data_IF_744335036725
#
_entry.id   IF_744335036725
#
_cell.length_a   1.000
_cell.length_b   1.000
_cell.length_c   1.000
_cell.angle_alpha   90.00
_cell.angle_beta   90.00
_cell.angle_gamma   90.00
#
_symmetry.space_group_name_H-M   'P 1'
#
loop_
_entity.id
_entity.type
_entity.pdbx_description
1 polymer ?
#
# COMPACT_ATOMS: atom_id res chain seq x y z
N UNK A 1 -13.74 15.89 -19.19
CA UNK A 1 -13.33 14.89 -19.01
C UNK A 1 -13.20 14.65 -17.27
N UNK A 2 -12.94 13.66 -16.44
CA UNK A 2 -12.29 13.23 -15.41
C UNK A 2 -10.88 13.82 -15.27
N UNK A 3 -10.39 13.89 -14.73
CA UNK A 3 -9.27 13.72 -14.49
C UNK A 3 -8.52 12.90 -13.92
N UNK A 4 -7.44 12.47 -14.34
CA UNK A 4 -6.48 11.17 -14.37
C UNK A 4 -5.04 11.46 -13.90
N UNK A 5 -4.66 10.81 -13.20
CA UNK A 5 -3.19 10.64 -12.31
C UNK A 5 -1.99 9.23 -12.58
N UNK A 6 -1.92 9.16 -13.32
CA UNK A 6 -1.08 7.95 -13.37
C UNK A 6 0.22 8.04 -13.21
N UNK A 7 1.00 7.77 -12.40
CA UNK A 7 2.42 8.01 -11.65
C UNK A 7 3.29 7.73 -12.79
N UNK A 8 3.27 6.67 -13.49
CA UNK A 8 4.09 6.25 -14.64
C UNK A 8 4.36 7.29 -15.76
N UNK A 9 3.04 7.99 -15.93
CA UNK A 9 3.09 8.80 -17.09
C UNK A 9 3.88 10.71 -16.47
N UNK A 10 3.67 10.62 -15.22
CA UNK A 10 3.52 12.58 -14.87
C UNK A 10 5.13 12.71 -14.54
N UNK A 11 5.03 14.15 -15.10
CA UNK A 11 6.76 14.50 -15.15
C UNK A 11 7.29 14.37 -13.78
N UNK A 12 8.88 14.00 -14.30
CA UNK A 12 9.60 14.03 -12.81
C UNK A 12 10.04 14.84 -11.53
N UNK A 13 9.11 15.26 -10.78
CA UNK A 13 9.77 16.10 -9.89
C UNK A 13 9.82 15.78 -8.79
N UNK A 14 10.42 16.37 -8.03
CA UNK A 14 11.09 15.98 -7.02
C UNK A 14 10.00 15.40 -6.01
N UNK A 15 8.76 15.91 -5.64
CA UNK A 15 7.33 15.40 -4.76
C UNK A 15 6.77 14.13 -5.54
N UNK A 16 6.91 14.02 -7.23
CA UNK A 16 6.72 12.77 -7.95
C UNK A 16 7.62 11.28 -7.82
N UNK A 17 8.76 11.70 -7.77
CA UNK A 17 9.21 10.86 -7.27
C UNK A 17 9.87 10.45 -5.97
N UNK A 18 9.15 11.66 -5.22
CA UNK A 18 9.11 10.80 -3.67
C UNK A 18 7.74 9.93 -3.32
N UNK A 19 6.69 10.15 -4.45
CA UNK A 19 5.69 8.99 -3.88
C UNK A 19 5.78 7.75 -5.17
N UNK A 20 6.58 7.60 -6.11
CA UNK A 20 7.19 7.15 -6.49
C UNK A 20 7.93 5.89 -5.81
N UNK A 21 8.71 6.24 -5.27
CA UNK A 21 9.34 6.02 -4.23
C UNK A 21 8.95 4.62 -3.13
N UNK A 22 7.94 5.79 -2.70
CA UNK A 22 6.40 5.25 -1.28
C UNK A 22 5.92 3.76 -2.05
N UNK A 23 5.33 4.42 -3.07
CA UNK A 23 4.31 3.24 -4.44
C UNK A 23 5.47 2.27 -5.07
N UNK A 24 7.00 2.18 -4.91
CA UNK A 24 7.31 1.78 -5.79
C UNK A 24 6.99 0.07 -6.00
N UNK A 25 6.29 -0.39 -5.32
CA UNK A 25 5.89 -2.27 -5.01
C UNK A 25 4.79 -2.08 -5.48
N UNK A 26 3.90 -1.36 -5.08
CA UNK A 26 2.24 -1.42 -5.75
C UNK A 26 2.69 -0.88 -7.80
N UNK A 27 3.42 0.30 -7.77
CA UNK A 27 3.32 0.11 -9.02
C UNK A 27 4.15 -1.12 -9.71
N UNK A 28 5.17 -1.51 -9.49
CA UNK A 28 5.23 -2.39 -9.96
C UNK A 28 4.66 -3.55 -10.27
N UNK A 29 3.80 -3.89 -9.58
CA UNK A 29 2.41 -5.03 -9.60
C UNK A 29 1.52 -4.29 -10.63
N UNK A 30 1.42 -3.17 -10.68
CA UNK A 30 0.72 -2.30 -12.13
C UNK A 30 1.21 -2.10 -13.43
N UNK A 31 2.54 -2.10 -13.46
CA UNK A 31 3.75 -2.55 -14.69
C UNK A 31 3.61 -4.07 -15.43
N UNK A 32 3.75 -4.91 -14.21
CA UNK A 32 3.30 -6.24 -14.41
C UNK A 32 1.82 -6.63 -14.73
N UNK A 33 1.04 -5.87 -14.43
CA UNK A 33 -0.64 -6.12 -14.95
C UNK A 33 -0.67 -5.60 -16.51
N UNK A 34 -0.36 -4.09 -16.71
CA UNK A 34 -0.40 -3.86 -17.71
C UNK A 34 0.65 -4.01 -18.57
N UNK A 35 1.69 -4.91 -18.49
CA UNK A 35 2.03 -6.13 -19.35
C UNK A 35 1.69 -6.63 -19.74
N UNK A 36 0.90 -7.86 -18.91
CA UNK A 36 0.27 -8.88 -18.80
C UNK A 36 -1.17 -8.72 -19.74
N UNK A 37 -1.69 -7.20 -19.77
CA UNK A 37 -2.58 -6.93 -20.29
C UNK A 37 -2.76 -6.62 -21.87
N UNK A 38 -1.53 -6.60 -21.92
CA UNK A 38 -1.39 -5.36 -23.69
C UNK A 38 -0.41 -6.24 -24.06
N UNK A 39 0.16 -7.67 -23.46
CA UNK A 39 1.12 -8.73 -24.00
C UNK A 39 -0.28 -9.94 -24.08
N UNK A 40 -1.32 -9.59 -23.38
CA UNK A 40 -2.54 -11.26 -23.51
C UNK A 40 -1.86 -12.04 -22.73
N UNK A 41 -0.79 -12.68 -21.70
CA UNK A 41 -0.48 -13.30 -21.62
C UNK A 41 -1.02 -14.03 -20.03
N UNK A 42 -2.19 -13.54 -19.68
CA UNK A 42 -3.12 -13.97 -18.59
C UNK A 42 -3.42 -15.51 -18.17
N UNK A 43 -3.14 -16.30 -19.99
CA UNK A 43 -3.42 -17.46 -19.16
C UNK A 43 -2.15 -18.78 -19.22
N UNK A 44 -1.12 -17.51 -18.62
CA UNK A 44 0.15 -18.19 -17.91
C UNK A 44 -0.26 -17.99 -16.60
N UNK A 45 -1.01 -17.55 -15.92
CA UNK A 45 -1.19 -17.73 -14.79
C UNK A 45 -1.57 -18.92 -13.86
N UNK A 46 -2.64 -19.02 -14.96
CA UNK A 46 -3.22 -20.38 -14.26
C UNK A 46 -2.57 -21.68 -14.71
N UNK A 47 -1.59 -21.76 -15.01
CA UNK A 47 -0.71 -22.78 -15.48
C UNK A 47 0.45 -22.87 -14.08
N UNK A 48 0.29 -21.63 -13.30
CA UNK A 48 1.46 -21.33 -11.88
C UNK A 48 0.46 -21.92 -10.57
N UNK A 49 -1.05 -22.07 -10.82
CA UNK A 49 -1.54 -23.10 -10.20
C UNK A 49 -1.02 -24.37 -9.31
N UNK A 50 -0.72 -24.57 -8.53
CA UNK A 50 -0.97 -25.66 -7.71
C UNK A 50 -1.91 -26.30 -7.56
N UNK A 51 -1.96 -27.96 -7.81
CA UNK A 51 -2.83 -28.95 -7.82
C UNK A 51 -3.34 -28.88 -6.42
N UNK A 52 -3.35 -28.36 -5.23
CA UNK A 52 -4.15 -27.94 -4.00
C UNK A 52 -5.26 -26.91 -4.43
N UNK A 53 -4.55 -25.99 -4.72
CA UNK A 53 -5.71 -24.47 -5.52
C UNK A 53 -6.60 -25.33 -6.31
N UNK A 54 -5.90 -25.96 -7.49
CA UNK A 54 -7.22 -26.37 -8.69
C UNK A 54 -8.07 -27.15 -7.90
N UNK A 55 -7.56 -28.32 -7.38
CA UNK A 55 -8.67 -28.86 -6.89
C UNK A 55 -9.83 -28.47 -6.10
N UNK A 56 -9.57 -27.51 -4.70
CA UNK A 56 -10.38 -26.81 -3.59
C UNK A 56 -11.14 -25.71 -4.05
N UNK A 57 -10.61 -25.04 -5.18
CA UNK A 57 -11.14 -23.94 -6.07
C UNK A 57 -12.38 -24.69 -7.34
N UNK A 58 -12.66 -26.19 -7.80
CA UNK A 58 -12.88 -26.53 -8.49
C UNK A 58 -12.62 -26.19 -10.55
N UNK A 59 -11.54 -26.16 -9.73
CA UNK A 59 -11.11 -25.37 -11.48
C UNK A 59 -11.08 -26.58 -12.48
N UNK A 60 -10.38 -27.83 -11.64
CA UNK A 60 -10.65 -28.97 -12.71
C UNK A 60 -12.07 -29.84 -13.12
N UNK A 61 -13.18 -29.44 -12.77
CA UNK A 61 -14.19 -29.61 -12.71
C UNK A 61 -14.64 -28.31 -14.10
N UNK A 62 -14.45 -26.88 -14.03
CA UNK A 62 -14.44 -26.03 -14.90
C UNK A 62 -13.62 -26.45 -16.21
N UNK A 63 -12.67 -27.28 -16.13
CA UNK A 63 -11.71 -27.26 -17.34
C UNK A 63 -12.66 -28.56 -17.86
N UNK A 64 -13.21 -29.52 -17.35
CA UNK A 64 -14.36 -31.06 -18.23
C UNK A 64 -15.20 -30.11 -18.81
N UNK A 65 -15.77 -29.30 -18.05
CA UNK A 65 -16.68 -28.51 -18.49
C UNK A 65 -16.73 -27.07 -19.36
N UNK A 66 -15.53 -27.00 -19.94
CA UNK A 66 -14.74 -25.54 -20.90
C UNK A 66 -15.10 -25.99 -22.16
N UNK A 67 -14.92 -27.12 -22.87
CA UNK A 67 -15.44 -27.63 -24.19
C UNK A 67 -17.42 -27.10 -24.82
N UNK A 68 -18.03 -27.34 -23.03
CA UNK A 68 -19.45 -26.94 -23.84
C UNK A 68 -20.11 -25.92 -22.80
N UNK A 69 -19.16 -25.28 -22.11
CA UNK A 69 -19.90 -23.93 -21.37
C UNK A 69 -18.81 -22.45 -21.71
N UNK A 70 -19.09 -21.49 -21.69
CA UNK A 70 -18.08 -20.38 -22.28
C UNK A 70 -17.76 -19.76 -20.68
N UNK A 71 -18.41 -19.95 -19.68
CA UNK A 71 -17.88 -19.13 -18.25
C UNK A 71 -17.37 -20.30 -17.50
N UNK A 72 -17.30 -21.75 -18.05
CA UNK A 72 -16.36 -23.05 -17.76
C UNK A 72 -14.71 -22.45 -17.85
N UNK A 73 -15.35 -22.30 -19.22
CA UNK A 73 -14.05 -22.27 -20.18
C UNK A 73 -12.88 -20.90 -19.28
N UNK A 74 -13.77 -19.13 -19.17
CA UNK A 74 -13.36 -18.32 -18.17
C UNK A 74 -12.59 -18.42 -16.92
N UNK A 75 -12.98 -19.45 -15.87
CA UNK A 75 -13.07 -19.87 -14.52
C UNK A 75 -11.29 -19.89 -13.92
N UNK A 76 -11.20 -20.72 -14.64
CA UNK A 76 -9.86 -20.72 -13.96
C UNK A 76 -8.82 -19.62 -14.39
N UNK A 77 -8.58 -18.72 -15.54
CA UNK A 77 -8.15 -17.62 -15.78
C UNK A 77 -8.84 -16.68 -15.12
N UNK A 78 -9.97 -16.42 -15.10
CA UNK A 78 -10.50 -15.59 -13.69
C UNK A 78 -10.11 -15.45 -12.35
N UNK A 79 -9.98 -17.00 -11.61
CA UNK A 79 -9.59 -17.35 -10.76
C UNK A 79 -7.88 -17.04 -10.26
N UNK A 80 -7.35 -17.28 -11.39
CA UNK A 80 -5.66 -17.26 -11.12
C UNK A 80 -5.08 -16.03 -11.27
N UNK A 81 -5.96 -14.92 -12.11
CA UNK A 81 -6.11 -13.53 -11.97
C UNK A 81 -6.34 -12.79 -10.73
N UNK A 82 -7.36 -13.45 -10.23
CA UNK A 82 -7.99 -12.49 -9.01
C UNK A 82 -6.54 -13.38 -7.53
N UNK A 83 -6.32 -14.35 -7.52
CA UNK A 83 -5.57 -14.81 -7.04
C UNK A 83 -4.04 -14.14 -7.09
N UNK A 84 -3.53 -14.07 -7.96
CA UNK A 84 -2.36 -13.25 -8.50
C UNK A 84 -2.60 -11.69 -8.03
N UNK A 85 -3.53 -11.10 -8.24
CA UNK A 85 -3.59 -10.03 -8.10
C UNK A 85 -3.81 -9.57 -6.57
N UNK A 86 -4.67 -10.55 -5.63
CA UNK A 86 -5.18 -10.39 -4.52
C UNK A 86 -4.13 -10.76 -3.53
N UNK A 87 -3.18 -11.82 -3.53
CA UNK A 87 -2.36 -12.41 -3.19
C UNK A 87 -0.64 -11.73 -2.90
N UNK A 88 -0.34 -10.65 -4.43
CA UNK A 88 0.10 -9.52 -4.54
C UNK A 88 0.32 -8.53 -4.27
N UNK A 89 -1.18 -7.78 -3.96
CA UNK A 89 -1.50 -6.35 -3.52
C UNK A 89 -1.71 -6.80 -1.86
N UNK A 90 -2.17 -7.58 -1.06
CA UNK A 90 -2.25 -7.89 0.40
C UNK A 90 -0.59 -7.85 0.62
N UNK A 91 0.33 -8.60 -0.03
CA UNK A 91 1.98 -8.12 0.73
C UNK A 91 2.23 -6.90 0.50
N UNK A 92 1.94 -6.25 0.07
CA UNK A 92 2.55 -4.82 -0.66
C UNK A 92 1.88 -3.42 0.01
N UNK A 93 0.59 -3.99 0.94
CA UNK A 93 -0.12 -2.70 1.57
C UNK A 93 0.41 -2.49 2.81
N UNK A 94 0.84 -3.18 3.67
CA UNK A 94 1.55 -2.99 4.87
C UNK A 94 2.78 -2.04 4.68
N UNK A 95 3.73 -2.06 3.38
CA UNK A 95 4.87 -1.24 2.86
C UNK A 95 4.89 -0.47 2.93
N UNK A 96 3.54 0.59 1.89
CA UNK A 96 3.13 1.73 1.72
C UNK A 96 3.29 2.32 2.87
N UNK A 97 2.39 1.77 4.04
CA UNK A 97 2.55 3.23 5.62
C UNK A 97 3.99 3.06 6.08
N UNK A 98 4.65 1.88 5.84
CA UNK A 98 5.87 1.97 6.32
C UNK A 98 7.00 3.59 5.81
N UNK A 99 6.71 2.86 3.88
CA UNK A 99 7.43 3.66 3.32
C UNK A 99 7.27 4.96 3.67
N UNK A 100 5.82 5.71 3.08
CA UNK A 100 5.41 7.24 3.67
C UNK A 100 5.47 7.25 4.88
N UNK A 101 5.81 6.87 6.28
CA UNK A 101 6.66 6.95 7.17
C UNK A 101 7.75 7.20 6.95
N UNK A 102 8.67 6.25 6.86
CA UNK A 102 10.24 6.84 6.47
C UNK A 102 10.18 8.05 5.11
N UNK A 103 9.31 8.12 4.68
CA UNK A 103 10.12 9.36 3.43
C UNK A 103 9.77 10.61 4.30
N UNK A 104 8.57 10.58 5.27
CA UNK A 104 8.24 11.58 5.66
C UNK A 104 9.20 12.41 7.42
N UNK A 105 10.09 10.95 8.17
CA UNK A 105 10.58 11.09 8.92
C UNK A 105 12.34 11.71 8.14
N UNK A 106 12.77 11.48 7.06
CA UNK A 106 13.57 11.95 6.34
C UNK A 106 13.60 13.12 5.33
N UNK A 107 12.29 13.34 4.30
CA UNK A 107 12.31 14.25 3.85
C UNK A 107 12.44 15.95 5.18
N UNK A 108 11.96 15.74 6.01
CA UNK A 108 11.56 16.68 6.96
C UNK A 108 12.80 16.79 7.99
N UNK A 109 13.68 16.23 7.65
CA UNK A 109 14.84 15.81 8.71
C UNK A 109 14.78 16.13 10.49
N UNK A 110 13.15 15.33 10.03
CA UNK A 110 12.86 14.88 11.68
C UNK A 110 14.00 14.00 12.93
N UNK A 111 14.22 13.16 11.69
CA UNK A 111 15.24 11.74 13.05
C UNK A 111 16.45 12.06 11.61
N UNK A 112 17.76 12.26 12.13
CA UNK A 112 19.48 12.30 11.79
C UNK A 112 19.03 11.22 10.99
N UNK A 113 18.89 9.43 11.30
CA UNK A 113 19.11 8.17 10.41
C UNK A 113 17.31 7.48 10.67
N UNK A 114 17.00 7.28 9.51
CA UNK A 114 16.00 6.38 9.21
C UNK A 114 16.20 4.82 8.93
N UNK A 115 17.00 3.45 9.33
CA UNK A 115 17.19 2.70 9.32
C UNK A 115 15.86 1.91 7.89
N UNK A 116 16.69 1.12 7.03
CA UNK A 116 15.86 0.52 5.81
C UNK A 116 15.51 -1.33 6.22
N UNK A 117 16.27 -1.49 6.67
CA UNK A 117 16.54 -2.93 6.93
C UNK A 117 16.28 -3.37 8.09
N UNK A 118 15.59 -4.47 8.72
CA UNK A 118 15.40 -4.46 10.01
C UNK A 118 16.17 -5.15 10.95
N UNK A 119 17.96 -5.75 10.03
CA UNK A 119 18.94 -6.11 10.61
C UNK A 119 19.48 -4.91 11.26
N UNK A 120 19.83 -3.41 10.44
CA UNK A 120 20.24 -2.31 11.24
C UNK A 120 19.29 -1.69 12.06
N UNK A 121 17.93 -1.74 11.80
CA UNK A 121 17.24 -1.57 13.51
C UNK A 121 17.62 -2.72 14.86
N UNK A 122 17.78 -3.80 14.48
CA UNK A 122 18.29 -4.35 15.76
C UNK A 122 19.65 -4.35 15.79
N UNK A 123 20.68 -3.99 15.29
CA UNK A 123 21.67 -3.74 15.56
C UNK A 123 22.03 -2.24 16.30
N UNK A 124 20.84 -1.45 16.11
CA UNK A 124 21.00 -0.19 16.54
C UNK A 124 19.98 -0.53 17.49
N UNK A 125 19.15 -1.21 18.19
CA UNK A 125 18.62 -2.14 19.21
C UNK A 125 19.68 -2.44 20.20
N UNK A 126 20.29 -3.05 19.77
CA UNK A 126 21.33 -4.02 20.37
C UNK A 126 22.36 -3.35 20.64
N UNK A 127 22.72 -1.96 20.37
CA UNK A 127 23.99 -1.48 20.61
C UNK A 127 23.21 -0.42 21.79
N UNK A 128 21.75 0.07 21.89
CA UNK A 128 21.01 0.83 22.71
C UNK A 128 20.79 -0.07 24.18
N UNK A 129 20.43 -0.99 24.00
CA UNK A 129 20.16 -1.44 25.13
C UNK A 129 21.38 -2.22 25.78
N UNK A 130 22.89 -2.70 25.51
CA UNK A 130 23.98 -3.98 25.59
C UNK A 130 23.68 -4.94 25.78
N UNK A 131 22.46 -5.76 24.85
CA UNK A 131 22.26 -6.98 24.74
C UNK A 131 21.48 -7.81 23.72
N UNK A 132 21.25 -8.90 23.30
CA UNK A 132 20.68 -9.37 22.17
C UNK A 132 19.06 -8.97 23.08
N UNK A 133 18.80 -8.41 21.52
CA UNK A 133 17.15 -7.92 21.54
C UNK A 133 16.60 -9.13 20.94
N UNK A 134 15.09 -8.96 21.30
CA UNK A 134 14.11 -10.01 20.51
C UNK A 134 14.23 -9.86 18.61
N UNK A 135 13.91 -11.29 18.22
CA UNK A 135 13.90 -11.42 16.67
C UNK A 135 12.26 -11.26 16.28
N UNK A 136 11.83 -9.90 16.61
CA UNK A 136 10.63 -9.62 16.05
C UNK A 136 10.50 -8.24 15.17
N UNK A 137 9.06 -7.90 14.19
CA UNK A 137 9.81 -7.15 13.58
C UNK A 137 9.32 -5.33 13.88
N UNK A 138 9.80 -4.78 13.32
CA UNK A 138 9.74 -3.20 13.67
C UNK A 138 9.56 -2.66 12.57
N UNK A 139 8.44 -1.71 11.88
CA UNK A 139 7.59 -1.31 11.07
C UNK A 139 8.50 -0.25 10.48
N UNK A 140 8.64 1.17 11.75
CA UNK A 140 9.58 2.07 11.18
C UNK A 140 10.49 2.30 12.55
N UNK A 141 11.73 2.78 12.17
CA UNK A 141 12.75 3.48 13.01
C UNK A 141 12.95 4.68 12.92
N UNK A 142 12.95 5.49 13.95
CA UNK A 142 13.86 6.86 13.83
C UNK A 142 15.23 6.95 15.00
N UNK A 143 16.62 7.24 14.46
CA UNK A 143 17.13 7.74 15.15
C UNK A 143 17.87 9.03 15.14
N UNK A 144 18.09 10.16 16.08
CA UNK A 144 18.44 10.95 16.55
C UNK A 144 19.68 10.94 17.51
N UNK A 145 20.56 11.94 17.87
CA UNK A 145 22.18 11.81 18.57
C UNK A 145 21.26 11.39 19.90
N UNK A 146 20.56 12.00 20.33
CA UNK A 146 20.25 11.42 21.95
C UNK A 146 19.13 10.61 21.83
N UNK A 147 18.12 10.39 20.87
CA UNK A 147 16.99 9.82 21.17
C UNK A 147 16.56 8.94 19.65
N UNK A 148 15.73 7.77 20.24
CA UNK A 148 15.06 6.97 19.47
C UNK A 148 13.39 6.63 19.42
N UNK A 149 13.42 6.66 17.87
CA UNK A 149 11.60 6.77 18.02
C UNK A 149 11.00 4.92 17.00
N UNK A 150 10.49 4.53 17.82
CA UNK A 150 10.54 2.84 17.33
C UNK A 150 8.54 3.60 17.18
N UNK A 151 8.34 2.87 15.72
CA UNK A 151 6.89 3.25 15.48
C UNK A 151 6.56 1.15 14.98
N UNK A 152 5.38 0.97 15.59
CA UNK A 152 4.92 -0.40 15.47
C UNK A 152 3.10 0.64 14.71
N UNK A 153 3.05 -0.58 13.42
CA UNK A 153 1.74 0.37 12.70
C UNK A 153 0.66 -0.92 12.22
N UNK A 154 -0.36 -0.30 12.62
CA UNK A 154 -1.45 -0.98 12.08
C UNK A 154 -2.56 -0.21 11.01
N UNK A 155 -2.76 -0.77 10.12
CA UNK A 155 -3.45 -0.41 9.17
C UNK A 155 -5.08 0.30 10.02
N UNK A 156 -5.80 -0.45 10.46
CA UNK A 156 -7.18 -0.49 11.36
C UNK A 156 -7.12 -1.49 12.38
N UNK A 157 -7.66 -1.03 13.46
CA UNK A 157 -8.03 -1.23 15.00
C UNK A 157 -9.30 -2.67 14.81
N UNK A 158 -9.65 -2.60 13.74
CA UNK A 158 -10.98 -4.14 13.75
C UNK A 158 -10.31 -4.72 13.00
N UNK A 159 -9.54 -5.15 12.15
CA UNK A 159 -9.08 -6.21 11.48
C UNK A 159 -7.76 -7.07 12.00
N UNK A 160 -8.85 -8.16 12.47
CA UNK A 160 -7.85 -9.27 13.19
C UNK A 160 -7.50 -10.35 11.94
N UNK A 161 -8.42 -10.08 10.42
CA UNK A 161 -8.61 -10.57 9.83
C UNK A 161 -7.26 -11.67 8.45
N UNK A 162 -6.33 -10.81 8.21
CA UNK A 162 -5.90 -11.30 7.15
C UNK A 162 -3.58 -11.05 7.73
N UNK A 163 -3.71 -10.31 8.16
CA UNK A 163 -2.18 -10.18 8.96
C UNK A 163 -2.15 -10.25 10.48
N UNK A 164 -2.42 -11.23 10.85
CA UNK A 164 -2.51 -11.17 12.36
C UNK A 164 -0.99 -11.09 12.67
N UNK A 165 -0.26 -9.49 12.95
CA UNK A 165 1.02 -9.40 13.20
C UNK A 165 0.42 -9.28 14.72
N UNK A 166 1.61 -10.28 15.67
CA UNK A 166 1.20 -10.63 16.58
C UNK A 166 0.46 -9.58 17.78
N UNK A 167 0.54 -9.66 18.84
CA UNK A 167 0.16 -8.22 19.94
C UNK A 167 1.01 -6.59 19.49
N UNK A 168 0.07 -5.33 19.68
CA UNK A 168 0.86 -4.52 18.72
C UNK A 168 2.23 -4.03 19.55
N UNK A 169 2.09 -4.83 21.05
CA UNK A 169 2.92 -4.55 21.78
C UNK A 169 3.93 -5.82 22.38
N UNK A 170 4.10 -6.32 21.31
CA UNK A 170 4.78 -7.87 21.46
C UNK A 170 6.60 -7.25 21.46
N UNK A 171 6.72 -6.67 20.73
CA UNK A 171 8.77 -5.86 20.06
C UNK A 171 8.89 -5.17 22.06
N UNK A 172 7.75 -4.71 22.10
CA UNK A 172 7.90 -3.58 23.63
C UNK A 172 7.87 -4.49 25.00
N UNK A 173 7.44 -5.27 24.86
CA UNK A 173 6.82 -6.46 25.69
C UNK A 173 8.76 -7.25 25.64
N UNK A 174 8.97 -7.83 24.61
CA UNK A 174 10.18 -8.53 24.48
C UNK A 174 11.43 -7.57 25.01
N UNK A 175 11.27 -6.23 24.79
CA UNK A 175 12.63 -5.15 25.31
C UNK A 175 12.75 -5.49 26.42
N UNK A 176 11.20 -4.73 27.11
CA UNK A 176 10.84 -4.82 28.60
C UNK A 176 11.08 -6.30 29.51
N UNK A 177 11.04 -7.43 28.92
CA UNK A 177 11.84 -8.28 29.15
C UNK A 177 13.79 -8.60 29.95
N UNK A 178 13.75 -7.89 28.87
CA UNK A 178 15.63 -8.32 28.84
C UNK A 178 16.01 -7.10 30.24
N UNK A 179 15.28 -6.58 30.66
CA UNK A 179 15.52 -5.69 32.18
C UNK A 179 16.53 -4.81 31.86
N UNK A 180 16.75 -4.66 31.15
CA UNK A 180 18.04 -3.25 30.90
C UNK A 180 17.25 -2.03 30.37
N UNK A 181 17.96 -0.99 30.70
CA UNK A 181 17.43 0.01 30.63
C UNK A 181 18.22 0.97 29.33
N UNK A 182 17.91 1.24 28.45
CA UNK A 182 17.90 1.68 27.05
C UNK A 182 19.31 3.08 27.28
N UNK A 183 20.52 2.45 27.03
CA UNK A 183 21.65 4.25 26.72
C UNK A 183 21.04 5.73 26.70
N UNK A 184 19.87 5.50 25.54
CA UNK A 184 18.87 6.69 24.83
C UNK A 184 17.21 6.35 25.21
N UNK A 185 16.67 7.50 25.62
CA UNK A 185 15.29 7.82 25.62
C UNK A 185 14.42 6.94 24.71
N UNK A 186 13.94 6.61 24.30
CA UNK A 186 13.17 5.84 23.58
C UNK A 186 11.54 5.92 23.72
N UNK A 187 10.99 6.68 22.62
CA UNK A 187 9.58 6.62 22.24
C UNK A 187 9.12 5.24 21.50
N UNK A 188 8.18 4.51 21.68
CA UNK A 188 7.98 3.62 21.11
C UNK A 188 5.95 3.92 20.93
N UNK A 189 6.22 4.88 19.95
CA UNK A 189 5.18 4.58 19.22
C UNK A 189 3.92 3.34 18.45
N UNK A 190 2.67 3.24 19.16
CA UNK A 190 1.92 2.12 18.99
C UNK A 190 1.04 3.36 17.88
N UNK A 191 0.90 2.95 16.83
CA UNK A 191 0.47 3.64 15.38
C UNK A 191 -1.19 3.11 14.57
N UNK A 192 -2.18 3.87 14.65
CA UNK A 192 -3.34 3.21 14.05
C UNK A 192 -3.80 4.54 12.76
N UNK A 193 -3.46 3.34 11.72
CA UNK A 193 -3.36 4.52 10.66
C UNK A 193 -5.23 5.05 10.65
N UNK A 194 -6.33 4.30 10.46
CA UNK A 194 -7.65 4.26 10.10
C UNK A 194 -8.13 4.13 11.96
N UNK A 195 -8.25 5.22 12.00
CA UNK A 195 -9.55 5.30 13.54
C UNK A 195 -10.65 5.00 12.93
N UNK A 196 -11.59 4.00 13.22
CA UNK A 196 -12.80 3.77 13.32
C UNK A 196 -13.96 4.14 14.74
N UNK A 197 -13.46 3.26 15.72
CA UNK A 197 -14.44 3.38 16.72
C UNK A 197 -13.66 3.23 17.94
N UNK A 198 -14.41 4.23 18.90
CA UNK A 198 -14.00 4.18 20.04
C UNK A 198 -14.02 2.81 21.11
N UNK A 199 -15.11 2.11 20.58
CA UNK A 199 -14.81 0.43 20.85
C UNK A 199 -13.65 -0.60 20.81
N UNK A 200 -13.10 0.19 19.47
CA UNK A 200 -12.15 -0.78 19.21
C UNK A 200 -11.02 -0.41 20.08
N UNK A 201 -10.79 1.15 20.17
CA UNK A 201 -9.89 2.08 21.03
C UNK A 201 -9.71 1.23 22.27
N UNK A 202 -10.84 1.16 23.21
CA UNK A 202 -10.33 0.61 24.22
C UNK A 202 -10.46 -0.89 24.58
N UNK A 203 -10.49 -1.78 23.53
CA UNK A 203 -10.06 -3.45 23.43
C UNK A 203 -8.61 -3.25 22.78
N UNK A 204 -7.81 -2.30 21.96
CA UNK A 204 -6.97 -2.02 21.53
C UNK A 204 -6.24 -1.78 23.00
N UNK A 205 -6.33 -0.98 23.84
CA UNK A 205 -5.67 -0.44 25.10
C UNK A 205 -5.61 -1.36 26.21
N UNK A 206 -6.85 -2.21 26.66
CA UNK A 206 -6.69 -3.26 27.38
C UNK A 206 -6.09 -4.38 26.67
N UNK A 207 -6.12 -5.11 26.02
CA UNK A 207 -4.77 -6.17 25.07
C UNK A 207 -3.10 -5.32 25.66
N UNK A 208 -3.34 -4.14 25.18
CA UNK A 208 -1.61 -3.71 25.39
C UNK A 208 -1.62 -3.90 27.02
N UNK A 209 -2.51 -3.43 27.97
CA UNK A 209 -2.34 -3.17 29.36
C UNK A 209 -2.16 -4.56 29.80
N UNK A 210 -3.05 -5.87 29.23
CA UNK A 210 -3.00 -7.09 29.77
C UNK A 210 -1.65 -7.58 29.40
N UNK A 211 -1.29 -7.55 27.84
CA UNK A 211 -0.05 -7.59 27.74
C UNK A 211 1.77 -7.32 28.56
N UNK A 212 1.53 -6.15 28.80
CA UNK A 212 2.55 -5.58 29.79
C UNK A 212 2.50 -5.18 31.13
N UNK A 213 1.43 -5.33 31.86
CA UNK A 213 0.93 -4.90 33.20
C UNK A 213 2.33 -5.67 34.38
N UNK A 214 2.37 -7.08 33.75
CA UNK A 214 3.42 -7.74 34.44
C UNK A 214 4.66 -7.47 34.19
N UNK A 215 4.92 -6.06 33.52
CA UNK A 215 6.77 -5.70 33.11
C UNK A 215 7.01 -4.80 33.16
N UNK A 216 5.55 -3.42 33.26
CA UNK A 216 5.94 -2.18 33.88
C UNK A 216 6.47 -1.86 35.16
N UNK A 217 7.51 -1.12 34.97
CA UNK A 217 8.44 -0.51 35.94
C UNK A 217 7.25 0.92 36.79
N UNK A 218 6.42 0.84 37.19
CA UNK A 218 5.64 2.45 37.53
C UNK A 218 6.05 2.62 39.12
N UNK A 219 7.16 3.17 39.44
CA UNK A 219 7.50 3.69 40.57
C UNK A 219 6.62 4.91 41.29
N UNK A 220 5.59 5.51 40.16
CA UNK A 220 4.65 6.24 40.75
C UNK A 220 3.00 6.77 40.42
N UNK A 221 3.06 4.90 39.79
CA UNK A 221 1.09 4.86 39.09
C UNK A 221 1.19 3.21 39.74
N UNK A 222 0.03 3.39 40.55
CA UNK A 222 -1.14 1.86 40.81
C UNK A 222 -1.23 1.59 39.30
N UNK A 223 -0.53 0.33 38.59
CA UNK A 223 -0.86 0.10 37.31
C UNK A 223 -2.45 -0.49 37.41
N UNK A 224 -3.72 0.44 37.48
CA UNK A 224 -4.55 0.25 36.93
C UNK A 224 -4.72 0.43 36.33
N UNK A 225 -5.95 -0.62 35.04
CA UNK A 225 -6.29 -0.31 33.80
C UNK A 225 -6.63 1.23 33.55
N UNK A 226 -7.87 1.88 34.41
CA UNK A 226 -8.27 2.82 33.76
C UNK A 226 -6.77 3.88 33.57
N UNK A 227 -6.08 4.03 34.85
CA UNK A 227 -5.39 4.85 34.88
C UNK A 227 -4.17 4.60 33.28
N UNK A 228 -4.16 3.70 32.88
CA UNK A 228 -3.39 3.29 32.00
C UNK A 228 -4.00 3.82 30.60
N UNK A 229 -5.13 3.44 30.13
CA UNK A 229 -5.85 3.96 29.04
C UNK A 229 -6.62 5.54 29.21
N UNK A 230 -6.23 6.13 29.95
CA UNK A 230 -6.47 7.73 30.34
C UNK A 230 -5.32 8.72 30.03
N UNK A 231 -4.17 7.83 30.14
CA UNK A 231 -2.70 8.22 30.19
C UNK A 231 -2.18 7.96 28.83
N UNK A 232 -1.95 6.75 28.05
CA UNK A 232 -1.32 6.03 27.02
C UNK A 232 -1.51 7.55 25.68
N UNK A 233 -2.55 7.73 25.74
CA UNK A 233 -2.49 8.83 24.53
C UNK A 233 -1.79 10.18 24.10
N UNK A 234 -1.04 10.07 25.63
CA UNK A 234 -0.51 11.41 26.70
C UNK A 234 0.87 10.54 26.19
N UNK A 235 0.84 9.46 26.48
CA UNK A 235 2.80 8.61 26.96
C UNK A 235 2.61 8.27 28.14
N UNK A 236 3.02 7.04 28.59
CA UNK A 236 3.21 6.58 29.84
C UNK A 236 4.59 5.93 29.97
N UNK A 237 5.81 6.03 30.88
CA UNK A 237 6.41 5.88 31.18
C UNK A 237 6.40 4.36 31.60
N UNK A 238 6.59 3.13 30.71
CA UNK A 238 6.42 1.75 30.94
C UNK A 238 7.96 1.40 31.65
N UNK A 239 9.30 2.12 31.42
CA UNK A 239 10.21 1.70 31.89
C UNK A 239 11.30 2.57 32.38
N UNK A 240 12.40 2.93 32.97
CA UNK A 240 13.53 3.99 32.71
C UNK A 240 14.04 3.98 31.22
N UNK A 241 13.92 5.18 30.79
CA UNK A 241 14.25 5.73 29.55
C UNK A 241 12.87 5.26 28.20
N UNK A 242 11.89 4.70 28.68
CA UNK A 242 10.51 3.94 27.56
C UNK A 242 9.45 4.68 27.98
N UNK A 243 8.92 5.31 27.02
CA UNK A 243 7.97 6.17 26.95
C UNK A 243 7.11 5.24 25.53
N UNK A 244 5.92 4.50 26.03
CA UNK A 244 4.78 4.42 25.40
C UNK A 244 3.50 5.12 25.04
N UNK A 245 3.54 5.27 23.74
CA UNK A 245 2.27 6.07 23.36
C UNK A 245 1.33 5.45 22.14
N UNK A 246 0.42 5.88 22.37
CA UNK A 246 -1.10 5.10 21.39
C UNK A 246 -1.54 6.18 20.64
N UNK A 247 -1.61 6.18 19.18
CA UNK A 247 -1.82 7.36 18.13
C UNK A 247 -2.54 6.73 17.72
N UNK A 248 -3.81 7.38 17.17
CA UNK A 248 -4.97 7.07 15.97
C UNK A 248 -5.15 8.25 15.22
N UNK A 249 -4.80 7.78 13.98
CA UNK A 249 -4.79 8.61 12.98
C UNK A 249 -3.91 8.98 12.28
N UNK A 250 -3.88 9.68 10.97
CA UNK A 250 -2.27 10.56 10.65
C UNK A 250 -2.16 11.59 11.75
N UNK A 251 -3.15 12.52 11.89
CA UNK A 251 -2.51 13.67 12.76
C UNK A 251 -1.85 13.80 14.13
N UNK A 252 -2.55 12.68 15.06
CA UNK A 252 -2.13 12.20 16.12
C UNK A 252 -0.86 11.77 16.11
N UNK A 253 -0.68 11.30 14.98
CA UNK A 253 1.11 9.86 15.10
C UNK A 253 1.90 11.35 14.60
N UNK A 254 1.52 12.23 13.46
CA UNK A 254 2.11 13.65 13.26
C UNK A 254 2.57 14.17 14.51
N UNK A 255 2.04 14.36 15.39
CA UNK A 255 1.54 15.18 16.41
C UNK A 255 2.71 14.75 18.15
N UNK A 256 2.48 13.14 18.32
CA UNK A 256 2.84 12.69 18.36
C UNK A 256 4.89 12.48 18.58
N UNK A 257 5.38 12.55 16.97
CA UNK A 257 6.54 12.08 16.56
C UNK A 257 6.85 13.77 16.46
N UNK A 258 6.26 14.56 16.17
CA UNK A 258 7.19 16.03 16.32
C UNK A 258 7.48 16.46 17.87
N UNK A 259 6.05 16.19 18.78
CA UNK A 259 6.43 16.69 20.19
C UNK A 259 7.97 15.71 20.64
N UNK A 260 7.94 14.72 19.90
CA UNK A 260 9.40 14.11 20.62
C UNK A 260 10.49 14.37 20.19
N UNK A 261 10.43 14.89 18.65
CA UNK A 261 11.43 15.43 18.01
C UNK A 261 11.72 17.15 17.83
N UNK A 262 11.03 17.81 19.02
CA UNK A 262 11.48 19.14 18.55
C UNK A 262 11.28 19.73 17.40
N UNK A 263 9.99 19.28 16.56
CA UNK A 263 9.84 19.28 14.89
C UNK A 263 8.68 20.59 15.17
N UNK A 264 8.81 21.29 13.92
CA UNK A 264 7.53 22.66 13.80
C UNK A 264 6.96 21.62 13.69
N UNK A 265 5.63 22.47 13.97
CA UNK A 265 4.02 21.93 13.87
C UNK A 265 3.58 22.39 12.22
N UNK A 266 4.29 23.70 11.61
CA UNK A 266 3.98 23.78 10.11
C UNK A 266 3.91 22.52 9.44
N UNK A 267 5.18 21.92 9.66
CA UNK A 267 5.27 20.81 8.24
C UNK A 267 4.24 19.90 7.85
N UNK A 268 3.26 19.83 9.46
CA UNK A 268 1.53 18.98 9.36
C UNK A 268 1.36 19.25 7.59
N UNK A 269 1.26 20.76 7.50
CA UNK A 269 0.55 20.83 5.92
C UNK A 269 0.91 20.32 4.73
N UNK A 270 2.15 19.93 4.93
CA UNK A 270 2.78 19.73 3.70
C UNK A 270 3.16 17.94 3.67
N UNK A 271 2.88 17.34 5.22
CA UNK A 271 3.15 16.05 4.90
C UNK A 271 1.29 15.42 4.15
N UNK A 272 0.14 16.22 5.15
CA UNK A 272 -0.91 16.18 4.32
C UNK A 272 -1.07 16.06 2.61
N UNK A 273 -0.72 16.97 2.45
CA UNK A 273 -0.12 16.84 0.78
C UNK A 273 0.17 16.07 0.34
N UNK A 274 1.43 15.16 0.57
CA UNK A 274 2.21 14.51 0.15
C UNK A 274 1.44 12.69 0.43
N UNK A 275 0.73 12.90 1.86
CA UNK A 275 -0.08 11.61 1.74
C UNK A 275 -1.82 11.76 0.88
N UNK A 276 -2.29 13.15 0.50
CA UNK A 276 -3.07 12.98 -0.86
C UNK A 276 -2.54 12.76 -2.03
N UNK A 277 -1.53 12.86 -2.33
CA UNK A 277 -1.18 12.16 -3.23
C UNK A 277 -0.50 11.10 -3.53
N UNK A 278 -0.12 10.53 -2.66
CA UNK A 278 0.15 8.79 -2.25
C UNK A 278 -1.37 8.14 -2.55
N UNK A 279 -2.41 9.29 -2.27
CA UNK A 279 -3.81 8.41 -2.29
C UNK A 279 -4.56 8.22 -3.65
N UNK A 280 -4.03 9.83 -4.33
CA UNK A 280 -4.59 9.55 -5.51
C UNK A 280 -4.21 9.77 -6.83
N UNK A 281 -3.72 8.19 -7.60
CA UNK A 281 -3.40 7.34 -8.17
C UNK A 281 -4.74 6.85 -8.85
N UNK A 282 -4.39 6.75 -10.07
CA UNK A 282 -4.54 5.80 -11.08
C UNK A 282 -4.87 4.33 -11.67
N UNK A 283 -2.76 4.45 -11.76
CA UNK A 283 -2.46 3.01 -12.63
C UNK A 283 -2.75 1.20 -12.23
N UNK A 284 -2.88 1.44 -10.84
CA UNK A 284 -3.08 0.18 -10.24
C UNK A 284 -4.41 -0.30 -10.63
N UNK A 285 -5.78 0.11 -9.81
CA UNK A 285 -6.80 -0.12 -9.98
C UNK A 285 -7.72 0.37 -11.55
N UNK A 286 -7.03 1.06 -12.11
CA UNK A 286 -7.68 1.40 -13.54
C UNK A 286 -6.95 -0.01 -14.20
N UNK A 287 -6.02 -0.02 -14.24
CA UNK A 287 -5.39 -1.48 -14.70
C UNK A 287 -5.79 -3.10 -14.26
N UNK A 288 -6.19 -3.67 -13.00
CA UNK A 288 -7.06 -4.28 -12.36
C UNK A 288 -8.19 -4.23 -12.87
N UNK A 289 -8.92 -3.13 -13.31
CA UNK A 289 -10.48 -2.93 -13.34
C UNK A 289 -10.52 -3.69 -14.85
N UNK A 290 -9.84 -2.98 -15.94
CA UNK A 290 -9.77 -3.63 -17.35
C UNK A 290 -9.42 -4.88 -17.77
N UNK A 291 -8.21 -5.13 -16.66
CA UNK A 291 -8.09 -6.68 -16.47
C UNK A 291 -8.83 -7.61 -16.97
N UNK A 292 -9.69 -7.43 -15.57
CA UNK A 292 -10.98 -8.30 -15.25
C UNK A 292 -11.67 -8.00 -16.17
N UNK A 293 -11.95 -6.95 -16.68
CA UNK A 293 -13.13 -7.12 -17.89
C UNK A 293 -12.67 -7.57 -19.30
N UNK A 294 -11.12 -7.80 -19.43
CA UNK A 294 -10.87 -7.97 -20.62
C UNK A 294 -11.06 -9.67 -20.40
N UNK A 295 -10.26 -10.17 -19.36
CA UNK A 295 -10.45 -11.73 -18.70
C UNK A 295 -11.87 -12.41 -18.44
N UNK A 296 -12.80 -11.17 -18.45
CA UNK A 296 -14.24 -12.12 -18.44
C UNK A 296 -14.97 -11.51 -19.84
N UNK A 297 -14.28 -11.20 -20.49
CA UNK A 297 -14.97 -10.71 -21.92
C UNK A 297 -15.26 -12.29 -22.79
N UNK A 298 -16.54 -12.24 -23.52
CA UNK A 298 -17.17 -13.28 -23.57
C UNK A 298 -17.49 -13.02 -25.19
N UNK A 299 -17.38 -11.73 -25.86
CA UNK A 299 -17.51 -10.95 -26.85
C UNK A 299 -16.66 -11.77 -28.06
N UNK A 300 -15.81 -12.55 -27.84
CA UNK A 300 -14.88 -13.29 -28.74
C UNK A 300 -13.47 -12.45 -29.64
N UNK A 301 -14.13 -10.96 -28.82
CA UNK A 301 -12.76 -9.93 -29.14
C UNK A 301 -11.91 -9.42 -27.95
N UNK A 302 -10.79 -9.29 -28.56
CA UNK A 302 -10.18 -9.24 -27.50
C UNK A 302 -10.16 -6.97 -27.68
N UNK A 303 -10.42 -6.16 -26.33
CA UNK A 303 -10.58 -4.82 -26.72
C UNK A 303 -9.03 -4.39 -26.71
N UNK A 304 -7.75 -4.93 -26.30
CA UNK A 304 -6.26 -4.65 -26.59
C UNK A 304 -6.22 -4.90 -28.05
N UNK A 305 -6.52 -5.73 -27.98
CA UNK A 305 -5.86 -5.99 -29.99
C UNK A 305 -6.86 -5.38 -30.75
N UNK A 306 -8.22 -4.32 -30.57
CA UNK A 306 -9.06 -3.86 -31.23
C UNK A 306 -8.39 -2.48 -30.99
N UNK A 307 -7.99 -2.43 -30.05
CA UNK A 307 -7.21 -0.87 -29.31
C UNK A 307 -6.29 -0.64 -30.08
N UNK A 308 -5.11 -1.61 -30.14
CA UNK A 308 -4.12 -1.53 -30.66
C UNK A 308 -4.48 -1.65 -32.82
N UNK A 309 -4.82 -2.26 -33.13
CA UNK A 309 -5.43 -1.87 -34.32
C UNK A 309 -5.94 -0.62 -35.00
N UNK A 310 -7.01 -0.35 -34.50
CA UNK A 310 -7.48 0.93 -34.27
C UNK A 310 -6.15 2.51 -33.81
N UNK A 311 -5.34 1.97 -33.10
CA UNK A 311 -4.43 2.86 -33.24
C UNK A 311 -3.13 3.00 -34.43
N UNK A 312 -3.16 2.32 -35.26
CA UNK A 312 -2.07 2.03 -36.06
C UNK A 312 -2.77 2.40 -37.32
N UNK A 313 -4.57 2.04 -37.78
CA UNK A 313 -4.43 2.48 -38.82
C UNK A 313 -5.31 3.76 -38.93
N UNK A 314 -5.34 4.31 -37.52
CA UNK A 314 -5.50 5.86 -37.59
C UNK A 314 -4.02 7.08 -37.35
N UNK A 315 -3.36 5.92 -37.31
CA UNK A 315 -1.68 6.71 -37.27
C UNK A 315 -1.59 7.52 -36.41
N UNK A 316 -2.28 7.50 -34.90
CA UNK A 316 -1.86 7.75 -33.53
C UNK A 316 -0.69 7.57 -32.91
N UNK A 317 0.04 8.96 -32.39
CA UNK A 317 0.99 8.71 -31.39
C UNK A 317 0.78 9.43 -30.68
N UNK A 318 1.55 9.01 -29.53
CA UNK A 318 1.43 9.93 -28.02
C UNK A 318 2.46 11.25 -28.22
N UNK A 319 1.65 11.96 -27.59
CA UNK A 319 3.05 13.08 -26.90
C UNK A 319 3.25 12.76 -25.34
N UNK A 320 4.80 12.09 -25.28
CA UNK A 320 5.49 12.25 -24.26
C UNK A 320 6.38 13.44 -23.72
N UNK A 321 6.17 14.50 -24.37
CA UNK A 321 7.32 16.13 -24.07
C UNK A 321 6.71 16.60 -22.74
N UNK A 322 5.11 16.46 -22.49
CA UNK A 322 5.03 16.40 -21.03
C UNK A 322 3.45 15.78 -20.58
N UNK A 323 3.57 15.42 -18.97
CA UNK A 323 2.13 14.73 -18.81
C UNK A 323 0.67 15.58 -19.62
N UNK A 324 0.92 17.03 -19.39
CA UNK A 324 -0.25 17.46 -20.00
C UNK A 324 0.10 17.69 -21.41
N UNK A 325 0.63 17.55 -22.15
CA UNK A 325 0.26 17.35 -23.52
C UNK A 325 -0.28 16.17 -23.93
N UNK A 326 0.52 14.73 -23.14
CA UNK A 326 -0.30 13.42 -23.23
C UNK A 326 -1.25 13.18 -23.22
N UNK A 327 -2.07 14.02 -21.98
CA UNK A 327 -3.45 14.13 -21.71
C UNK A 327 -3.55 14.96 -22.90
N UNK A 328 -3.57 16.00 -23.38
CA UNK A 328 -4.10 16.66 -24.98
C UNK A 328 -4.42 15.69 -25.99
N UNK A 329 -2.76 14.67 -26.12
CA UNK A 329 -3.26 13.60 -27.03
C UNK A 329 -4.25 12.65 -26.84
N UNK A 330 -4.16 11.76 -26.06
CA UNK A 330 -5.14 10.80 -25.64
C UNK A 330 -6.64 11.25 -25.57
N UNK A 331 -6.67 12.49 -25.14
CA UNK A 331 -8.47 13.11 -25.20
C UNK A 331 -8.67 13.72 -27.21
N UNK A 332 -7.54 14.21 -27.16
CA UNK A 332 -7.81 13.95 -28.95
C UNK A 332 -7.71 12.95 -30.02
N UNK A 333 -7.46 11.59 -29.16
CA UNK A 333 -7.52 10.31 -29.78
C UNK A 333 -8.85 9.50 -29.91
N UNK A 334 -9.38 9.90 -28.27
CA UNK A 334 -10.33 8.92 -27.91
C UNK A 334 -11.90 9.24 -28.89
N UNK A 335 -12.29 10.24 -29.16
CA UNK A 335 -13.36 10.54 -29.75
C UNK A 335 -13.11 9.28 -31.48
N UNK A 336 -12.38 9.67 -32.17
CA UNK A 336 -11.72 8.76 -33.04
C UNK A 336 -11.94 7.31 -32.93
N UNK A 337 -11.62 7.12 -31.90
CA UNK A 337 -11.22 5.55 -32.08
C UNK A 337 -12.59 5.40 -31.23
N UNK A 338 -13.36 6.06 -30.47
CA UNK A 338 -14.55 5.10 -30.13
C UNK A 338 -15.56 5.15 -31.65
N UNK A 339 -15.31 6.46 -32.55
CA UNK A 339 -16.12 6.50 -33.98
C UNK A 339 -15.89 4.97 -34.41
N UNK A 340 -14.53 4.73 -34.93
CA UNK A 340 -14.14 3.51 -34.59
C UNK A 340 -14.33 2.14 -34.41
N UNK A 341 -14.78 2.54 -33.17
CA UNK A 341 -15.11 0.97 -32.78
C UNK A 341 -16.88 0.44 -33.07
N UNK A 342 -16.60 -0.51 -33.74
CA UNK A 342 -17.30 -1.47 -34.25
C UNK A 342 -18.17 -2.36 -33.65
N UNK A 343 -17.19 -3.15 -32.77
CA UNK A 343 -17.63 -4.35 -32.53
C UNK A 343 -18.16 -4.36 -31.01
N UNK A 344 -19.42 -5.16 -30.81
CA UNK A 344 -20.13 -5.32 -29.88
C UNK A 344 -19.30 -5.88 -28.69
N UNK A 345 -18.19 -5.33 -28.34
CA UNK A 345 -16.69 -5.62 -27.11
C UNK A 345 -16.87 -4.91 -25.71
N UNK A 346 -17.79 -3.73 -26.14
CA UNK A 346 -17.66 -2.71 -24.90
C UNK A 346 -18.95 -2.83 -24.23
N UNK A 347 -18.64 -3.40 -23.18
CA UNK A 347 -20.15 -3.96 -22.06
C UNK A 347 -20.65 -2.81 -21.14
N UNK A 348 -20.47 -1.53 -21.59
CA UNK A 348 -20.89 -0.05 -21.03
C UNK A 348 -22.44 -0.06 -22.31
N UNK A 349 -23.63 0.04 -21.03
CA UNK A 349 -24.94 0.84 -22.35
C UNK A 349 -24.81 1.93 -22.54
N UNK A 350 -24.17 3.05 -21.75
CA UNK A 350 -23.94 4.51 -21.62
C UNK A 350 -22.73 4.80 -23.01
N UNK A 351 -23.01 5.56 -24.20
CA UNK A 351 -21.97 5.92 -25.04
C UNK A 351 -20.72 6.94 -24.16
N UNK A 352 -21.12 7.48 -22.98
CA UNK A 352 -20.18 8.10 -22.43
C UNK A 352 -19.05 6.97 -21.58
N UNK A 353 -20.02 6.00 -21.30
CA UNK A 353 -18.80 5.30 -20.32
C UNK A 353 -18.17 4.57 -21.42
N UNK A 354 -18.40 3.84 -22.55
CA UNK A 354 -17.99 3.86 -23.75
C UNK A 354 -16.63 4.67 -24.08
N UNK A 355 -16.56 5.93 -23.88
CA UNK A 355 -15.50 6.98 -24.70
C UNK A 355 -15.04 6.81 -23.38
N UNK A 356 -15.21 6.81 -21.94
CA UNK A 356 -14.51 6.56 -20.99
C UNK A 356 -13.23 5.47 -21.06
N UNK A 357 -14.01 4.40 -21.47
CA UNK A 357 -12.97 2.93 -20.84
C UNK A 357 -12.30 2.99 -22.36
N UNK A 358 -12.47 3.84 -23.30
CA UNK A 358 -11.56 4.13 -24.45
C UNK A 358 -10.26 4.78 -24.28
N UNK A 359 -10.88 5.52 -23.54
CA UNK A 359 -9.51 6.95 -22.88
C UNK A 359 -8.44 6.19 -21.77
N UNK A 360 -9.30 5.81 -21.03
CA UNK A 360 -8.42 4.48 -19.81
C UNK A 360 -7.45 3.55 -20.72
N UNK A 361 -8.21 2.90 -21.53
CA UNK A 361 -7.10 2.05 -22.38
C UNK A 361 -6.33 2.68 -22.84
N UNK A 362 -6.06 4.02 -23.05
CA UNK A 362 -5.59 4.81 -23.78
C UNK A 362 -4.34 4.92 -22.77
N UNK A 363 -4.95 5.62 -22.14
CA UNK A 363 -3.56 5.81 -20.60
C UNK A 363 -2.77 4.42 -20.19
N UNK A 364 -3.66 3.54 -20.41
CA UNK A 364 -2.75 2.00 -20.20
C UNK A 364 -1.53 1.72 -21.18
N UNK A 365 -1.95 2.15 -22.50
CA UNK A 365 -0.98 1.57 -23.73
C UNK A 365 -0.41 2.90 -23.29
N UNK A 366 -0.39 4.31 -23.57
CA UNK A 366 0.87 4.51 -22.74
C UNK A 366 1.87 4.32 -22.19
N UNK A 367 1.24 4.06 -20.78
CA UNK A 367 2.12 3.48 -19.49
C UNK A 367 3.08 1.94 -20.58
N UNK A 368 2.29 1.73 -20.93
CA UNK A 368 3.21 -0.22 -21.61
C UNK A 368 3.89 0.77 -22.51
N UNK A 369 3.84 1.29 -23.29
CA UNK A 369 5.10 1.85 -24.14
C UNK A 369 6.25 2.66 -23.09
N UNK A 370 5.37 3.64 -22.37
CA UNK A 370 6.75 3.67 -20.93
C UNK A 370 7.29 3.11 -20.65
N UNK A 371 6.55 2.05 -20.07
CA UNK A 371 7.34 0.64 -19.54
C UNK A 371 8.32 -0.41 -20.33
N UNK A 372 8.26 -0.13 -21.73
CA UNK A 372 8.93 -0.86 -22.37
C UNK A 372 9.83 -0.05 -23.00
N UNK A 373 10.15 0.89 -22.93
CA UNK A 373 10.79 2.30 -23.41
C UNK A 373 12.38 2.26 -22.33
N UNK A 374 12.28 1.73 -21.09
CA UNK A 374 12.75 1.82 -19.61
C UNK A 374 13.73 0.51 -20.01
#
# INVERSE_FOLDING_TARGET
>A
MQERIFLHLLDETEEVKRVKSILKSPLGLSEDLITLLFEQRFSQLSSELDSIKKFAAGIERANMLGNDYALARSYAQLFSFHQFFHSSYRARQGKVLEETLKSILRTYHICERVPNRVQEMRQILKSVFDTDVPNLDIDVMGVSRDKVLIIQLRSRDDTGGTTAKGSLVDMLRGLLRTGKTPSKPILYLVAIWDARDAQQRESTISKMFSSLKDLIETSEIETSESAFSRDISEGIVVASNITLKLVYGTEEMMRGIMQFTASSPSILSTIDKEIKLVEQWDDLWIAYSIASLEIANFSGFSNINLLNQKFETLKFKFNFTCYANLVKSIDSMTSPIASAWKEDSLRFSSTSDRILYIRDLLFLKACYQRVKER
#
